data_IF_481620386561
#
_entry.id   IF_481620386561
#
_cell.length_a   1.000
_cell.length_b   1.000
_cell.length_c   1.000
_cell.angle_alpha   90.00
_cell.angle_beta   90.00
_cell.angle_gamma   90.00
#
_symmetry.space_group_name_H-M   'P 1'
#
loop_
_entity.id
_entity.type
_entity.pdbx_description
1 polymer ?
#
# COMPACT_ATOMS: atom_id res chain seq x y z
N UNK A 1 23.63 4.21 9.09
CA UNK A 1 22.09 3.31 9.57
C UNK A 1 21.43 4.97 10.40
N UNK A 2 22.11 4.46 11.85
CA UNK A 2 21.30 5.85 12.66
C UNK A 2 20.86 7.65 12.10
N UNK A 3 22.09 7.81 11.35
CA UNK A 3 22.13 9.43 10.81
C UNK A 3 21.44 9.07 9.76
N UNK A 4 21.11 8.62 8.44
CA UNK A 4 19.91 8.34 7.77
C UNK A 4 18.17 8.52 8.59
N UNK A 5 18.16 7.37 9.42
CA UNK A 5 17.10 7.19 9.74
C UNK A 5 16.49 9.04 10.25
N UNK A 6 17.16 9.17 11.21
CA UNK A 6 17.31 10.84 11.79
C UNK A 6 16.77 11.66 10.99
N UNK A 7 17.38 11.83 10.14
CA UNK A 7 17.69 12.77 8.85
C UNK A 7 16.52 12.31 7.96
N UNK A 8 15.84 10.91 7.89
CA UNK A 8 14.16 10.72 7.29
C UNK A 8 13.38 11.12 7.99
N UNK A 9 13.56 10.96 9.67
CA UNK A 9 11.99 11.08 10.63
C UNK A 9 12.29 13.11 10.60
N UNK A 10 13.29 13.96 10.67
CA UNK A 10 13.42 15.10 10.20
C UNK A 10 12.32 16.12 9.35
N UNK A 11 12.38 14.79 8.26
CA UNK A 11 12.34 15.40 6.80
C UNK A 11 10.89 15.22 6.84
N UNK A 12 9.97 14.22 7.41
CA UNK A 12 8.80 14.35 7.61
C UNK A 12 8.17 15.02 8.04
N UNK A 13 8.69 15.92 9.05
CA UNK A 13 7.94 16.65 9.85
C UNK A 13 8.39 18.23 9.11
N UNK A 14 9.24 18.12 8.46
CA UNK A 14 9.73 19.30 7.56
C UNK A 14 8.52 19.01 6.07
N UNK A 15 8.40 18.06 5.33
CA UNK A 15 7.48 18.09 4.83
C UNK A 15 6.39 18.05 4.94
N UNK A 16 5.68 17.98 5.85
CA UNK A 16 4.40 17.90 6.46
C UNK A 16 4.35 19.07 6.80
N UNK A 17 5.13 20.09 6.98
CA UNK A 17 5.07 21.64 7.30
C UNK A 17 5.04 22.57 6.15
N UNK A 18 5.74 21.90 5.12
CA UNK A 18 5.64 22.65 3.75
C UNK A 18 4.69 22.30 2.84
N UNK A 19 3.97 20.97 2.47
CA UNK A 19 2.63 20.96 2.30
C UNK A 19 1.41 21.48 2.83
N UNK A 20 1.75 21.57 4.11
CA UNK A 20 0.64 21.82 4.95
C UNK A 20 0.76 23.53 4.41
N UNK A 21 1.52 24.13 4.26
CA UNK A 21 1.46 25.57 3.68
C UNK A 21 1.37 25.71 2.13
N UNK A 22 1.37 24.39 1.55
CA UNK A 22 1.12 24.37 -0.35
C UNK A 22 -0.63 24.42 0.06
N UNK A 23 -1.30 23.46 0.80
CA UNK A 23 -2.61 23.16 0.42
C UNK A 23 -3.52 23.57 1.92
N UNK A 24 -2.92 24.07 2.39
CA UNK A 24 -3.29 24.62 3.78
C UNK A 24 -4.10 23.27 4.58
N UNK A 25 -4.52 24.03 6.16
CA UNK A 25 -4.76 22.58 7.12
C UNK A 25 -6.16 21.78 6.57
N UNK A 26 -6.82 21.90 5.62
CA UNK A 26 -7.82 21.34 5.59
C UNK A 26 -7.62 20.57 4.33
N UNK A 27 -6.74 20.89 3.76
CA UNK A 27 -5.99 19.92 2.12
C UNK A 27 -5.42 19.52 2.53
N UNK A 28 -4.29 19.08 3.59
CA UNK A 28 -3.58 18.64 4.37
C UNK A 28 -4.32 17.53 5.15
N UNK A 29 -4.98 17.49 5.76
CA UNK A 29 -5.95 17.01 6.98
C UNK A 29 -6.55 15.64 5.82
N UNK A 30 -7.20 16.11 4.81
CA UNK A 30 -7.71 15.32 3.82
C UNK A 30 -7.24 14.05 3.28
N UNK A 31 -5.87 15.22 2.70
CA UNK A 31 -4.33 14.05 2.08
C UNK A 31 -4.43 13.46 2.84
N UNK A 32 -3.82 13.65 3.95
CA UNK A 32 -3.41 12.55 5.02
C UNK A 32 -4.55 11.40 5.43
N UNK A 33 -6.12 11.85 5.62
CA UNK A 33 -7.01 11.02 5.65
C UNK A 33 -7.42 10.18 4.56
N UNK A 34 -7.50 10.38 3.48
CA UNK A 34 -7.28 9.53 2.21
C UNK A 34 -6.02 8.45 1.66
N UNK A 35 -5.25 9.22 1.87
CA UNK A 35 -3.71 8.58 2.22
C UNK A 35 -3.65 7.36 3.04
N UNK A 36 -4.28 7.13 4.78
CA UNK A 36 -4.63 6.59 5.18
C UNK A 36 -5.54 5.66 5.25
N UNK A 37 -6.56 6.47 5.14
CA UNK A 37 -7.90 5.28 4.32
C UNK A 37 -7.69 4.27 3.62
N UNK A 38 -7.29 4.76 2.56
CA UNK A 38 -6.79 3.82 1.30
C UNK A 38 -6.03 2.79 1.84
N UNK A 39 -5.07 3.07 2.59
CA UNK A 39 -3.30 2.08 3.09
C UNK A 39 -4.45 1.27 3.85
N UNK A 40 -5.00 1.88 4.93
CA UNK A 40 -6.21 0.86 5.45
C UNK A 40 -7.14 0.29 5.01
N UNK A 41 -8.18 -0.15 4.42
CA UNK A 41 -9.23 -0.45 3.78
C UNK A 41 -8.70 -1.35 3.09
N UNK A 42 -7.58 -0.90 2.35
CA UNK A 42 -6.64 -2.24 1.18
C UNK A 42 -5.90 -3.00 1.94
N UNK A 43 -5.52 -2.65 2.92
CA UNK A 43 -4.78 -4.12 3.73
C UNK A 43 -5.66 -4.94 5.20
N UNK A 44 -6.58 -3.88 5.74
CA UNK A 44 -7.30 -4.53 6.60
C UNK A 44 -8.68 -4.73 6.03
N UNK A 45 -9.15 -4.35 5.47
CA UNK A 45 -10.53 -4.61 4.68
C UNK A 45 -10.96 -5.65 4.09
N UNK A 46 -9.50 -6.15 3.75
CA UNK A 46 -9.71 -7.89 3.10
C UNK A 46 -9.95 -8.60 3.82
N UNK A 47 -10.09 -8.42 5.09
CA UNK A 47 -10.35 -9.47 6.41
C UNK A 47 -11.77 -9.48 6.68
N UNK A 48 -12.54 -8.46 6.37
CA UNK A 48 -13.78 -8.08 6.42
C UNK A 48 -14.75 -9.86 6.07
N UNK A 49 -14.36 -9.87 5.30
CA UNK A 49 -14.69 -11.52 4.35
C UNK A 49 -14.10 -12.30 4.12
N UNK A 50 -14.03 -13.72 4.48
CA UNK A 50 -13.00 -14.69 4.53
C UNK A 50 -12.83 -15.12 3.02
N UNK A 51 -13.61 -14.82 1.77
CA UNK A 51 -12.96 -14.69 0.51
C UNK A 51 -12.32 -13.84 -0.34
N UNK A 52 -12.43 -12.82 0.22
CA UNK A 52 -11.96 -11.45 -0.28
C UNK A 52 -10.50 -11.25 -0.22
N UNK A 53 -9.58 -11.95 0.77
CA UNK A 53 -7.98 -11.78 0.44
C UNK A 53 -7.64 -12.93 -0.91
N UNK A 54 -8.50 -13.47 -0.78
CA UNK A 54 -7.92 -14.72 -2.34
C UNK A 54 -8.67 -13.92 -3.82
N UNK A 55 -9.84 -13.15 -3.84
CA UNK A 55 -9.94 -12.26 -4.80
C UNK A 55 -8.77 -11.28 -5.12
N UNK A 56 -8.37 -10.76 -4.35
CA UNK A 56 -6.86 -9.31 -4.03
C UNK A 56 -6.06 -9.84 -3.64
N UNK A 57 -5.43 -10.66 -3.40
CA UNK A 57 -3.93 -10.95 -2.59
C UNK A 57 -3.32 -10.25 -2.57
N UNK A 58 -2.91 -9.45 -3.64
CA UNK A 58 -1.72 -8.35 -3.44
C UNK A 58 -1.98 -6.95 -3.19
N UNK A 59 -3.17 -6.72 -2.13
CA UNK A 59 -4.26 -5.48 -1.51
C UNK A 59 -3.11 -5.74 -0.20
N UNK A 60 -2.53 -7.13 0.67
CA UNK A 60 -1.84 -6.95 1.50
C UNK A 60 -0.61 -6.87 1.05
N UNK A 61 0.34 -6.60 0.24
CA UNK A 61 1.63 -5.98 0.23
C UNK A 61 1.85 -4.84 0.00
N UNK A 62 0.07 -3.30 -0.45
CA UNK A 62 0.40 -2.47 -0.72
C UNK A 62 0.92 -1.24 0.44
N UNK A 63 0.95 -1.89 1.56
CA UNK A 63 1.79 -0.80 2.67
C UNK A 63 3.33 -1.23 3.26
N UNK A 64 3.55 -2.57 2.50
CA UNK A 64 4.86 -2.69 2.51
C UNK A 64 5.89 -2.15 1.00
N UNK A 65 4.94 -2.46 -0.01
CA UNK A 65 5.13 -1.50 -1.14
C UNK A 65 5.54 0.09 -1.16
N UNK A 66 4.54 0.65 -0.34
CA UNK A 66 4.26 2.37 0.23
C UNK A 66 5.74 2.43 0.87
N UNK A 67 5.83 1.39 1.79
CA UNK A 67 7.28 1.78 2.95
C UNK A 67 8.41 1.56 2.19
N UNK A 68 9.14 0.85 1.31
CA UNK A 68 9.93 0.40 0.54
C UNK A 68 9.85 1.76 -0.14
N UNK A 69 9.14 1.86 -0.79
CA UNK A 69 9.20 3.19 -2.08
C UNK A 69 9.71 4.55 -1.10
N UNK A 70 8.69 4.83 0.18
CA UNK A 70 8.71 6.00 0.83
C UNK A 70 10.64 6.04 1.00
N UNK A 71 11.36 5.03 1.69
CA UNK A 71 12.49 4.75 2.04
C UNK A 71 13.47 5.02 0.93
N UNK A 72 13.17 4.25 -0.18
CA UNK A 72 13.87 4.77 -1.57
C UNK A 72 13.54 6.69 -2.24
N UNK A 73 12.52 7.08 -2.12
CA UNK A 73 12.08 8.29 -2.00
C UNK A 73 13.43 9.47 -1.41
N UNK A 74 13.32 8.70 -0.09
CA UNK A 74 14.17 10.00 1.32
C UNK A 74 15.80 9.30 0.63
N UNK A 75 16.17 8.10 0.48
CA UNK A 75 17.26 7.67 0.01
C UNK A 75 17.49 8.53 -1.19
N UNK A 76 16.60 8.55 -2.47
CA UNK A 76 17.32 9.24 -3.56
C UNK A 76 16.96 10.78 -3.62
N UNK A 77 16.62 11.42 -2.32
CA UNK A 77 16.23 12.81 -2.07
C UNK A 77 18.08 12.97 -1.37
N UNK A 78 18.02 12.33 -0.38
CA UNK A 78 19.53 12.63 0.30
C UNK A 78 20.79 12.45 -0.72
N UNK A 79 20.85 11.55 -1.92
CA UNK A 79 21.88 11.59 -3.17
C UNK A 79 21.61 12.84 -3.50
N UNK A 80 20.85 13.28 -4.16
CA UNK A 80 20.47 14.26 -4.73
C UNK A 80 20.96 15.94 -3.89
N UNK A 81 21.08 15.58 -2.70
CA UNK A 81 21.34 16.88 -2.05
C UNK A 81 23.03 16.47 -2.09
N UNK A 82 23.03 15.41 -1.41
CA UNK A 82 24.96 15.48 -1.61
C UNK A 82 25.63 16.08 -3.14
N UNK A 83 25.11 15.83 -4.24
CA UNK A 83 25.83 16.67 -4.98
C UNK A 83 25.98 17.99 -5.04
N UNK A 84 27.14 18.43 -5.52
CA UNK A 84 27.44 19.74 -5.63
C UNK A 84 26.77 20.60 -6.52
N UNK A 85 26.56 21.55 -5.92
CA UNK A 85 25.32 23.07 -6.57
C UNK A 85 23.96 22.16 -6.59
N UNK A 86 23.90 21.48 -5.78
CA UNK A 86 22.13 21.13 -5.47
C UNK A 86 21.68 22.75 -4.88
N UNK A 87 20.51 22.77 -5.29
CA UNK A 87 19.18 24.01 -4.65
C UNK A 87 18.84 23.40 -3.40
N UNK A 88 18.99 23.20 -2.47
CA UNK A 88 18.52 22.15 -1.35
C UNK A 88 16.40 22.56 -1.22
N UNK A 89 16.52 24.21 -1.60
CA UNK A 89 14.97 24.01 -1.58
C UNK A 89 13.86 23.22 -2.79
N UNK A 90 14.89 23.35 -4.12
CA UNK A 90 14.32 22.92 -5.23
C UNK A 90 13.99 21.45 -5.12
N UNK A 91 15.05 20.94 -4.36
CA UNK A 91 15.61 19.49 -4.51
C UNK A 91 14.01 19.08 -3.52
N UNK A 92 13.81 19.96 -2.23
CA UNK A 92 13.12 19.70 -1.23
C UNK A 92 11.67 19.67 -2.08
N UNK A 93 11.35 20.74 -2.47
CA UNK A 93 9.66 20.64 -3.10
C UNK A 93 9.22 19.67 -4.13
N UNK A 94 10.27 18.95 -4.89
CA UNK A 94 10.07 18.13 -6.12
C UNK A 94 10.13 16.91 -5.07
N UNK A 95 10.64 16.37 -3.92
CA UNK A 95 10.50 15.45 -3.93
C UNK A 95 9.20 14.97 -2.48
N UNK A 96 8.83 16.25 -2.05
CA UNK A 96 7.96 16.50 -1.51
C UNK A 96 6.76 16.12 -2.24
N UNK A 97 6.64 16.36 -3.48
CA UNK A 97 5.61 15.79 -4.52
C UNK A 97 5.50 14.40 -5.22
N UNK A 98 6.64 14.40 -4.96
CA UNK A 98 6.60 12.73 -5.74
C UNK A 98 6.48 11.62 -4.39
N UNK A 99 6.97 12.53 -3.11
CA UNK A 99 6.23 11.57 -1.95
C UNK A 99 4.94 11.51 -1.66
N UNK A 100 4.07 12.48 -2.25
CA UNK A 100 2.76 13.06 -2.04
C UNK A 100 2.21 11.82 -3.04
N UNK A 101 2.87 11.69 -4.58
CA UNK A 101 1.90 11.51 -5.47
C UNK A 101 2.22 9.39 -5.68
N UNK A 102 3.46 9.64 -4.65
CA UNK A 102 3.30 8.12 -4.35
C UNK A 102 2.63 7.32 -3.23
N UNK A 103 2.38 8.39 -2.05
CA UNK A 103 1.52 7.76 -1.32
C UNK A 103 0.07 7.96 -1.53
N UNK A 104 -0.39 8.60 -2.24
CA UNK A 104 -1.77 8.57 -3.35
C UNK A 104 -1.80 7.55 -3.96
N UNK A 105 -0.60 7.37 -4.93
CA UNK A 105 -0.82 5.75 -5.71
C UNK A 105 -0.98 4.35 -4.81
N UNK A 106 -0.36 4.51 -3.70
CA UNK A 106 -0.64 3.38 -3.14
C UNK A 106 -1.92 3.62 -2.56
N UNK A 107 -2.08 4.72 -1.62
CA UNK A 107 -3.55 4.81 -1.37
C UNK A 107 -4.85 4.27 -2.21
N UNK A 108 -4.56 4.54 -3.38
CA UNK A 108 -5.50 4.33 -4.84
C UNK A 108 -5.27 2.67 -5.00
N UNK A 109 -4.02 2.05 -5.27
CA UNK A 109 -4.12 0.84 -5.22
C UNK A 109 -4.35 0.07 -4.18
N UNK A 110 -4.59 0.51 -3.07
CA UNK A 110 -5.04 0.32 -1.74
C UNK A 110 -6.54 0.18 -1.95
N UNK A 111 -7.49 1.22 -2.15
CA UNK A 111 -8.78 1.21 -2.51
C UNK A 111 -9.16 0.04 -3.80
N UNK A 112 -8.68 0.29 -4.55
CA UNK A 112 -8.58 -0.84 -5.95
C UNK A 112 -9.03 -2.26 -5.05
N UNK A 113 -8.03 -2.56 -4.67
CA UNK A 113 -8.08 -4.05 -4.36
C UNK A 113 -9.19 -4.72 -3.34
N UNK A 114 -9.63 -3.19 -2.73
CA UNK A 114 -10.68 -3.39 -1.52
C UNK A 114 -12.02 -3.43 -2.35
N UNK A 115 -12.12 -3.01 -2.78
CA UNK A 115 -13.31 -2.35 -4.23
C UNK A 115 -13.27 -3.79 -4.87
N UNK A 116 -12.41 -4.19 -5.53
CA UNK A 116 -12.26 -5.78 -6.20
C UNK A 116 -12.29 -7.06 -5.58
N UNK A 117 -11.71 -7.06 -4.26
CA UNK A 117 -12.38 -7.92 -3.38
C UNK A 117 -13.70 -7.85 -2.77
N UNK A 118 -14.67 -7.04 -2.49
CA UNK A 118 -16.06 -6.29 -2.07
C UNK A 118 -16.76 -6.72 -3.16
N UNK A 119 -16.77 -6.66 -4.86
CA UNK A 119 -17.31 -7.04 -5.51
C UNK A 119 -17.32 -8.63 -5.82
N UNK A 120 -16.31 -9.18 -5.78
CA UNK A 120 -15.88 -10.32 -5.89
C UNK A 120 -16.99 -11.50 -5.42
N UNK A 121 -17.38 -12.45 -6.59
CA UNK A 121 -18.39 -13.38 -6.11
C UNK A 121 -17.87 -14.25 -4.93
N UNK A 122 -18.91 -14.81 -3.73
CA UNK A 122 -18.72 -15.36 -2.98
C UNK A 122 -18.44 -16.73 -3.53
N UNK A 123 -17.20 -17.85 -2.86
CA UNK A 123 -16.88 -19.12 -3.44
C UNK A 123 -18.96 -19.88 -3.08
N UNK A 124 -18.71 -20.69 -4.29
CA UNK A 124 -19.83 -21.43 -3.86
C UNK A 124 -19.88 -22.23 -2.72
N UNK A 125 -21.12 -22.60 -1.72
CA UNK A 125 -21.38 -23.12 -1.12
C UNK A 125 -21.02 -24.89 -1.20
N UNK A 126 -20.50 -25.02 -0.63
CA UNK A 126 -20.20 -26.60 -0.34
C UNK A 126 -21.12 -27.54 -0.77
N UNK A 127 -21.41 -28.16 -1.62
CA UNK A 127 -22.84 -28.68 -1.83
C UNK A 127 -22.31 -30.03 -0.71
N UNK A 128 -23.31 -30.00 0.50
CA UNK A 128 -23.65 -31.30 0.89
C UNK A 128 -23.71 -32.74 0.56
N UNK A 129 -24.30 -32.72 -0.34
CA UNK A 129 -24.22 -33.91 -1.35
C UNK A 129 -22.49 -34.10 -2.37
N UNK A 130 -22.32 -33.55 -2.12
CA UNK A 130 -20.91 -33.80 -2.99
C UNK A 130 -19.88 -34.76 -2.35
N UNK A 131 -20.13 -35.51 -2.67
CA UNK A 131 -19.24 -36.75 -2.14
C UNK A 131 -17.44 -36.51 -2.24
N UNK A 132 -16.75 -35.94 -1.88
CA UNK A 132 -15.39 -36.01 -1.70
C UNK A 132 -14.71 -37.05 -1.56
N UNK A 133 -14.10 -37.94 -2.27
CA UNK A 133 -13.09 -39.05 -1.83
C UNK A 133 -12.15 -38.06 -0.83
N UNK A 134 -12.10 -39.32 0.70
CA UNK A 134 -11.27 -38.73 1.46
C UNK A 134 -9.96 -39.17 1.18
N UNK A 135 -8.68 -38.29 1.12
CA UNK A 135 -7.15 -38.27 0.41
C UNK A 135 -6.69 -39.97 0.29
N UNK A 136 -7.36 -40.58 1.04
CA UNK A 136 -7.05 -42.35 1.19
C UNK A 136 -8.05 -43.20 0.09
N UNK A 137 -8.74 -42.40 -0.77
CA UNK A 137 -9.03 -43.55 -1.93
C UNK A 137 -7.87 -43.67 -2.61
N UNK A 138 -7.37 -45.14 -3.14
CA UNK A 138 -7.29 -44.92 -4.44
C UNK A 138 -8.03 -45.19 -4.83
N UNK A 139 -7.80 -44.96 -6.71
CA UNK A 139 -8.73 -45.09 -7.81
C UNK A 139 -8.68 -46.46 -8.20
N UNK A 140 -9.38 -47.23 -7.65
CA UNK A 140 -9.38 -49.06 -8.30
C UNK A 140 -9.87 -48.58 -9.34
N UNK A 141 -9.17 -48.70 -10.83
CA UNK A 141 -9.58 -48.75 -11.82
C UNK A 141 -9.89 -50.57 -12.28
N UNK A 142 -11.26 -50.56 -11.77
CA UNK A 142 -11.95 -52.09 -12.33
C UNK A 142 -11.53 -52.16 -14.10
N UNK A 143 -10.92 -52.12 -14.34
CA UNK A 143 -10.99 -53.11 -15.89
C UNK A 143 -11.54 -54.40 -16.61
N UNK A 144 -12.28 -54.21 -16.92
CA UNK A 144 -13.36 -55.41 -17.41
C UNK A 144 -12.85 -56.45 -17.97
#
# INVERSE_FOLDING_TARGET
MAGFLSSMFAEMGARRRRLRASLGDRGQGIAEFLVLAGLGVGSLGLFVREWMPGAAPWGFAVPFVFLIGYVLIDARRQAALAREGAAPEKVGVSYDWIALLWSFGCALAGAAAFVIAWSAEPPAPIDPNEWTPPETSVPVDISP
#
